data_IF_587486579512
#
_entry.id   IF_587486579512
#
_cell.length_a   1.000
_cell.length_b   1.000
_cell.length_c   1.000
_cell.angle_alpha   90.00
_cell.angle_beta   90.00
_cell.angle_gamma   90.00
#
_symmetry.space_group_name_H-M   'P 1'
#
loop_
_entity.id
_entity.type
_entity.pdbx_description
1 polymer ?
#
# COMPACT_ATOMS: atom_id res chain seq x y z
N UNK A 1 12.87 22.72 -5.45
CA UNK A 1 11.20 22.41 -5.61
C UNK A 1 10.94 22.52 -3.76
N UNK A 2 10.46 21.73 -3.11
CA UNK A 2 9.58 21.30 -2.21
C UNK A 2 10.21 22.21 -1.00
N UNK A 3 11.68 22.85 -0.73
CA UNK A 3 12.71 23.57 0.32
C UNK A 3 12.17 25.10 -0.19
N UNK A 4 11.51 25.63 -1.82
CA UNK A 4 11.46 26.48 -1.94
C UNK A 4 10.00 27.07 -2.11
N UNK A 5 8.82 26.22 -2.00
CA UNK A 5 7.64 25.87 -1.90
C UNK A 5 7.85 26.40 -0.32
N UNK A 6 8.22 25.48 0.77
CA UNK A 6 8.21 25.93 2.04
C UNK A 6 8.51 27.61 2.63
N UNK A 7 9.86 27.45 2.00
CA UNK A 7 10.71 29.02 2.08
C UNK A 7 9.25 30.16 1.48
N UNK A 8 8.91 30.04 0.10
CA UNK A 8 8.11 30.90 -0.12
C UNK A 8 6.66 30.88 0.56
N UNK A 9 6.77 30.09 1.77
CA UNK A 9 5.66 30.18 2.53
C UNK A 9 4.41 29.46 1.99
N UNK A 10 4.58 28.54 1.24
CA UNK A 10 3.52 27.21 0.98
C UNK A 10 3.06 26.17 1.78
N UNK A 11 1.95 26.22 1.76
CA UNK A 11 1.08 25.34 2.74
C UNK A 11 1.94 23.68 2.00
N UNK A 12 2.86 23.17 2.42
CA UNK A 12 2.97 21.44 1.19
C UNK A 12 2.34 20.55 1.79
N UNK A 13 1.65 19.49 1.10
CA UNK A 13 0.66 18.68 1.72
C UNK A 13 1.44 17.73 0.75
N UNK A 14 2.26 16.63 1.30
CA UNK A 14 2.20 15.12 0.69
C UNK A 14 1.57 14.13 0.74
N UNK A 15 0.82 13.48 -0.01
CA UNK A 15 -0.46 12.81 -0.23
C UNK A 15 0.18 11.38 -0.19
N UNK A 16 0.36 10.55 1.16
CA UNK A 16 0.83 8.88 0.64
C UNK A 16 -0.74 8.57 0.28
N UNK A 17 0.28 6.59 -0.39
CA UNK A 17 -0.79 5.84 -0.75
C UNK A 17 -1.47 4.87 0.10
N UNK A 18 -0.32 5.28 1.39
CA UNK A 18 -1.36 4.78 2.81
C UNK A 18 -0.06 4.94 4.30
N UNK A 19 -0.79 4.89 5.18
CA UNK A 19 -0.17 4.92 6.50
C UNK A 19 1.37 4.14 6.55
N UNK A 20 2.11 3.48 6.44
CA UNK A 20 3.29 2.76 6.31
C UNK A 20 4.58 3.84 5.19
N UNK A 21 3.06 4.15 4.40
CA UNK A 21 4.10 5.34 3.12
C UNK A 21 4.18 6.80 3.94
N UNK A 22 3.24 7.29 4.78
CA UNK A 22 3.04 8.13 5.30
C UNK A 22 4.05 8.97 6.49
N UNK A 23 4.48 7.88 7.03
CA UNK A 23 5.63 7.63 7.89
C UNK A 23 6.86 7.46 7.10
N UNK A 24 6.96 6.81 6.30
CA UNK A 24 8.59 6.94 5.61
C UNK A 24 8.99 8.29 4.84
N UNK A 25 7.33 8.91 4.13
CA UNK A 25 7.84 10.34 3.69
C UNK A 25 8.44 11.55 4.60
N UNK A 26 7.57 11.30 5.95
CA UNK A 26 8.09 12.35 6.59
C UNK A 26 9.25 12.30 7.29
N UNK A 27 9.57 10.79 7.74
CA UNK A 27 10.89 10.69 7.89
C UNK A 27 11.84 10.72 7.23
N UNK A 28 11.83 10.18 5.63
CA UNK A 28 12.71 10.72 4.61
C UNK A 28 13.34 12.08 4.01
N UNK A 29 11.68 13.10 4.19
CA UNK A 29 11.33 14.67 4.15
C UNK A 29 12.69 15.04 5.38
N UNK A 30 12.41 14.80 6.51
CA UNK A 30 12.88 15.44 7.83
C UNK A 30 14.44 14.65 7.73
N UNK A 31 14.69 13.80 7.11
CA UNK A 31 16.30 13.52 6.77
C UNK A 31 17.05 14.23 6.15
N UNK A 32 16.47 14.65 4.83
CA UNK A 32 16.85 15.62 4.16
C UNK A 32 16.77 17.44 4.57
N UNK A 33 16.43 17.40 5.91
CA UNK A 33 16.50 19.04 6.68
C UNK A 33 14.94 19.51 6.16
N UNK A 34 13.79 18.87 6.14
CA UNK A 34 12.53 19.51 5.57
C UNK A 34 11.91 19.43 6.92
N UNK A 35 11.19 20.25 7.33
CA UNK A 35 10.45 19.93 8.45
C UNK A 35 9.11 19.41 7.81
N UNK A 36 8.76 18.04 8.41
CA UNK A 36 7.40 17.80 8.20
C UNK A 36 6.74 16.59 9.07
N UNK A 37 5.25 17.37 9.00
CA UNK A 37 4.83 16.24 10.26
C UNK A 37 3.66 14.93 9.53
N UNK A 38 3.40 13.93 10.09
CA UNK A 38 2.19 12.88 9.62
C UNK A 38 1.18 13.60 9.95
N UNK A 39 0.06 13.74 9.44
CA UNK A 39 -1.23 14.63 9.59
C UNK A 39 -2.50 13.23 9.25
N UNK A 40 -2.70 12.97 10.56
CA UNK A 40 -3.88 12.07 11.14
C UNK A 40 -5.46 12.34 10.61
N UNK A 41 -5.92 12.03 10.54
CA UNK A 41 -7.16 12.16 10.55
C UNK A 41 -7.97 13.29 11.29
N UNK A 42 -8.37 14.17 10.84
CA UNK A 42 -8.69 15.33 11.97
C UNK A 42 -7.63 16.42 12.68
N UNK A 43 -6.78 15.75 11.91
CA UNK A 43 -5.37 17.13 11.95
C UNK A 43 -5.57 18.08 11.29
N UNK A 44 -5.94 19.72 11.63
CA UNK A 44 -5.62 21.14 10.68
C UNK A 44 -4.58 20.90 9.77
N UNK A 45 -4.48 20.57 8.23
CA UNK A 45 -3.71 20.59 7.57
C UNK A 45 -3.92 22.25 7.18
N UNK A 46 -4.30 23.07 8.01
CA UNK A 46 -4.53 24.72 7.30
C UNK A 46 -3.28 25.48 8.01
N UNK A 47 -2.01 25.07 8.51
CA UNK A 47 -1.11 25.85 9.27
C UNK A 47 0.03 25.82 7.91
N UNK A 48 0.43 26.52 7.41
CA UNK A 48 1.78 26.70 6.62
C UNK A 48 2.91 25.73 7.13
N UNK A 49 3.51 25.33 6.57
CA UNK A 49 4.56 24.17 6.39
C UNK A 49 4.61 23.01 5.78
N UNK A 50 5.31 21.84 6.06
CA UNK A 50 5.22 20.28 4.97
C UNK A 50 4.27 19.58 6.11
N UNK A 51 3.40 18.91 5.41
CA UNK A 51 2.90 17.89 5.60
C UNK A 51 2.52 16.59 5.03
N UNK A 52 2.77 15.90 5.46
CA UNK A 52 2.31 14.25 5.07
C UNK A 52 0.68 13.40 5.66
N UNK A 53 0.19 13.23 4.53
CA UNK A 53 -1.21 12.37 5.16
C UNK A 53 -1.46 11.99 3.76
N UNK A 54 -2.48 10.76 4.80
CA UNK A 54 -2.57 9.24 3.83
C UNK A 54 -3.59 10.22 2.69
N UNK A 55 -3.38 10.07 1.43
CA UNK A 55 -4.76 10.41 0.42
C UNK A 55 -4.28 10.29 -0.52
N UNK A 56 -4.15 9.11 -1.26
CA UNK A 56 -3.71 8.52 -2.66
C UNK A 56 -4.32 9.62 -3.89
N UNK A 57 -3.15 10.08 -4.23
CA UNK A 57 -3.32 10.92 -5.40
C UNK A 57 -2.39 10.32 -6.71
N UNK A 58 -3.25 10.32 -8.21
CA UNK A 58 -2.33 10.15 -8.95
C UNK A 58 -1.05 10.97 -9.78
N UNK A 59 -1.31 12.60 -9.46
CA UNK A 59 -0.35 13.27 -9.88
C UNK A 59 -1.44 14.37 -8.52
N UNK A 60 -0.12 15.36 -8.13
CA UNK A 60 -0.14 16.52 -7.29
C UNK A 60 -0.89 18.14 -8.07
N UNK A 61 -1.01 18.93 -7.58
CA UNK A 61 -1.00 20.35 -8.20
C UNK A 61 -0.84 21.17 -7.07
N UNK A 62 -0.58 22.76 -7.95
CA UNK A 62 -0.46 23.58 -6.97
C UNK A 62 -1.23 24.80 -7.39
N UNK A 63 -1.78 25.42 -6.25
CA UNK A 63 -2.78 26.72 -6.32
C UNK A 63 -2.04 27.97 -5.59
N UNK A 64 -1.74 28.69 -6.62
CA UNK A 64 -0.83 30.11 -5.97
C UNK A 64 -1.54 30.58 -5.60
N UNK A 65 -2.86 31.03 -5.60
CA UNK A 65 -3.93 32.10 -5.49
C UNK A 65 -3.70 31.65 -3.60
N UNK A 66 -4.01 30.33 -3.11
CA UNK A 66 -4.13 29.92 -1.76
C UNK A 66 -2.77 29.65 -1.08
N UNK A 67 -1.55 29.11 -1.62
CA UNK A 67 -0.23 29.23 -1.51
C UNK A 67 -0.49 27.94 -0.83
N UNK A 68 -0.88 26.72 -1.90
CA UNK A 68 -0.97 25.79 -1.54
C UNK A 68 -0.69 24.75 -2.82
N UNK A 69 0.08 23.74 -2.45
CA UNK A 69 1.05 22.52 -3.03
C UNK A 69 0.45 21.09 -2.40
N UNK A 70 -0.17 20.72 -3.25
CA UNK A 70 -0.18 19.50 -3.26
C UNK A 70 0.78 18.22 -3.94
N UNK A 71 1.40 17.28 -3.52
CA UNK A 71 2.55 16.84 -4.18
C UNK A 71 1.58 14.66 -3.78
N UNK A 72 1.70 14.73 -4.62
CA UNK A 72 1.23 13.44 -4.94
C UNK A 72 2.47 12.39 -4.50
N UNK A 73 2.74 11.40 -3.84
CA UNK A 73 3.72 10.27 -3.40
C UNK A 73 4.48 10.10 -5.12
N UNK A 74 4.09 10.02 -5.91
CA UNK A 74 4.43 9.53 -7.56
C UNK A 74 5.30 10.56 -7.92
N UNK A 75 5.13 12.01 -7.42
CA UNK A 75 6.15 13.24 -7.99
C UNK A 75 7.05 13.64 -7.30
N UNK A 76 7.42 12.66 -6.22
CA UNK A 76 8.71 12.30 -5.13
C UNK A 76 9.25 11.60 -5.66
N UNK A 77 8.68 9.87 -5.99
CA UNK A 77 9.11 8.74 -6.04
C UNK A 77 9.67 8.39 -7.88
N UNK A 78 8.88 9.42 -8.84
CA UNK A 78 8.33 8.68 -9.97
C UNK A 78 7.84 7.11 -10.30
N UNK A 79 7.39 6.95 -9.08
CA UNK A 79 6.58 5.17 -9.29
C UNK A 79 5.24 5.61 -9.18
N UNK A 80 4.62 5.29 -9.93
CA UNK A 80 3.20 5.13 -10.43
C UNK A 80 2.78 3.60 -9.69
N UNK A 81 1.46 4.12 -8.84
CA UNK A 81 0.60 3.34 -8.27
C UNK A 81 0.19 2.42 -9.23
N UNK A 82 0.36 0.85 -8.77
CA UNK A 82 -0.01 0.00 -9.77
C UNK A 82 -1.76 -0.15 -9.62
N UNK A 83 -2.84 0.23 -10.70
CA UNK A 83 -3.89 0.00 -10.52
C UNK A 83 -4.67 -1.03 -10.34
N UNK A 84 -3.79 -2.35 -9.63
CA UNK A 84 -4.46 -3.59 -8.81
C UNK A 84 -4.57 -3.18 -7.46
N UNK A 85 -5.45 -3.24 -6.99
CA UNK A 85 -5.95 -3.68 -5.20
C UNK A 85 -5.34 -4.81 -5.13
N UNK A 86 -4.19 -4.99 -4.28
CA UNK A 86 -3.71 -5.90 -3.35
C UNK A 86 -4.89 -7.21 -3.27
N UNK A 87 -4.81 -8.17 -4.20
CA UNK A 87 -6.28 -8.96 -3.89
C UNK A 87 -5.48 -9.82 -3.05
N UNK A 88 -6.59 -9.84 -1.80
CA UNK A 88 -6.57 -10.68 -0.19
C UNK A 88 -5.99 -11.40 -1.03
N UNK A 89 -4.86 -12.68 -0.34
CA UNK A 89 -4.06 -14.36 -0.80
C UNK A 89 -5.26 -15.08 -0.34
N UNK A 90 -6.41 -15.42 -0.97
CA UNK A 90 -6.99 -16.78 -1.30
C UNK A 90 -6.05 -17.68 0.07
N UNK A 91 -6.47 -17.50 1.26
CA UNK A 91 -5.67 -18.68 2.20
C UNK A 91 -6.37 -20.32 1.71
N UNK A 92 -5.79 -20.75 1.01
CA UNK A 92 -6.02 -22.63 0.61
C UNK A 92 -5.77 -22.81 1.86
N UNK A 93 -7.26 -23.49 1.67
CA UNK A 93 -7.78 -23.93 3.19
C UNK A 93 -6.73 -24.98 3.45
N UNK A 94 -5.97 -24.10 4.85
CA UNK A 94 -5.34 -25.26 5.88
C UNK A 94 -6.59 -25.64 6.38
N UNK A 95 -7.72 -26.75 6.14
CA UNK A 95 -8.44 -27.85 6.07
C UNK A 95 -7.51 -28.87 6.55
N UNK A 96 -7.53 -29.28 8.34
CA UNK A 96 -6.82 -30.37 8.66
C UNK A 96 -7.61 -31.62 7.91
N UNK A 97 -6.43 -32.06 7.30
CA UNK A 97 -7.25 -33.78 6.19
C UNK A 97 -7.24 -35.03 7.65
N UNK A 98 -7.25 -34.75 8.49
CA UNK A 98 -7.66 -35.67 9.26
C UNK A 98 -8.76 -36.33 9.69
N UNK A 99 -10.08 -35.85 9.04
CA UNK A 99 -11.17 -36.73 8.69
C UNK A 99 -11.14 -37.19 7.30
N UNK A 100 -10.07 -37.23 6.37
CA UNK A 100 -10.15 -37.53 4.81
C UNK A 100 -10.68 -39.13 4.81
N UNK A 101 -11.68 -39.46 4.90
CA UNK A 101 -11.85 -40.86 4.51
C UNK A 101 -12.04 -41.36 2.90
N UNK A 102 -11.28 -42.58 2.48
CA UNK A 102 -11.77 -42.76 0.94
C UNK A 102 -13.22 -42.70 0.94
N UNK A 103 -13.27 -42.49 -0.53
CA UNK A 103 -14.60 -41.98 -0.97
C UNK A 103 -15.07 -40.74 -0.71
N UNK A 104 -14.37 -40.03 0.04
CA UNK A 104 -15.10 -38.66 0.15
C UNK A 104 -14.75 -37.66 -1.21
N UNK A 105 -15.39 -36.34 -1.49
CA UNK A 105 -15.15 -35.50 -2.38
C UNK A 105 -14.20 -34.90 -2.22
N UNK A 106 -13.41 -34.54 -3.08
CA UNK A 106 -12.45 -32.91 -2.62
C UNK A 106 -12.27 -32.61 -3.65
N UNK A 107 -11.74 -31.29 -3.77
CA UNK A 107 -12.19 -29.86 -4.81
C UNK A 107 -10.51 -30.29 -5.20
N UNK A 108 -9.75 -30.03 -6.13
CA UNK A 108 -8.54 -29.37 -6.63
C UNK A 108 -8.87 -28.81 -7.87
N UNK A 109 -7.70 -27.38 -7.25
CA UNK A 109 -8.00 -26.49 -7.69
C UNK A 109 -7.91 -26.05 -9.42
N UNK A 110 -7.29 -27.14 -10.05
CA UNK A 110 -7.04 -27.45 -11.30
C UNK A 110 -7.56 -28.11 -12.10
N UNK A 111 -8.30 -29.12 -11.07
CA UNK A 111 -8.87 -30.51 -12.03
C UNK A 111 -10.53 -30.40 -12.04
N UNK A 112 -11.13 -29.79 -11.13
CA UNK A 112 -12.59 -29.95 -10.43
C UNK A 112 -12.76 -30.81 -9.06
N UNK A 113 -14.13 -31.47 -9.46
CA UNK A 113 -14.28 -32.27 -8.15
C UNK A 113 -14.02 -33.89 -8.59
N UNK A 114 -13.04 -34.31 -7.80
CA UNK A 114 -12.42 -35.73 -7.47
C UNK A 114 -12.79 -36.59 -6.56
N UNK A 115 -12.56 -37.70 -6.20
CA UNK A 115 -13.13 -38.31 -4.87
C UNK A 115 -11.65 -39.14 -4.88
N UNK A 116 -10.86 -38.77 -3.36
CA UNK A 116 -10.15 -39.05 -2.26
C UNK A 116 -9.98 -40.72 -2.50
N UNK A 117 -9.02 -41.88 -2.75
CA UNK A 117 -9.19 -42.63 -2.85
C UNK A 117 -7.72 -43.49 -2.26
N UNK A 118 -7.33 -42.47 -0.82
CA UNK A 118 -6.46 -42.84 -0.13
C UNK A 118 -5.10 -42.47 -0.53
N UNK A 119 -3.62 -42.94 0.32
CA UNK A 119 -2.42 -42.52 0.43
C UNK A 119 -2.06 -43.86 -0.53
N UNK A 120 -0.97 -43.71 -1.00
CA UNK A 120 0.06 -44.86 -2.02
C UNK A 120 1.39 -44.35 -2.00
N UNK A 121 2.48 -45.19 -1.35
CA UNK A 121 3.58 -44.75 -1.19
C UNK A 121 4.16 -45.20 -2.54
N UNK A 122 4.79 -44.33 -3.27
CA UNK A 122 5.88 -44.96 -4.55
C UNK A 122 7.08 -44.33 -4.51
N UNK A 123 7.99 -45.31 -5.09
CA UNK A 123 9.22 -44.74 -5.25
C UNK A 123 9.28 -44.05 -6.59
N UNK A 124 10.04 -42.84 -6.92
CA UNK A 124 10.17 -41.77 -7.87
C UNK A 124 11.72 -41.80 -7.77
N UNK A 125 12.23 -42.89 -8.99
CA UNK A 125 13.52 -42.53 -9.73
C UNK A 125 14.41 -43.70 -9.22
N UNK A 126 14.13 -45.03 -8.51
CA UNK A 126 14.92 -45.97 -7.96
C UNK A 126 15.20 -45.66 -6.69
#
# INVERSE_FOLDING_TARGET
RLRDLLRDGYRVIVAADGEGSADRMAKLLVERGLDFSVGRTGDSLLNPGGHVTVAPLHRGCTVAAAKLAVVAEADLTGRRRAHRAARPRKRQGTGLFEDLKPGYYVVHYQHGVGQYQGMVKRTIGG
#
